data_IF_324956858334
#
_entry.id   IF_324956858334
#
_cell.length_a   1.000
_cell.length_b   1.000
_cell.length_c   1.000
_cell.angle_alpha   90.00
_cell.angle_beta   90.00
_cell.angle_gamma   90.00
#
_symmetry.space_group_name_H-M   'P 1'
#
loop_
_entity.id
_entity.type
_entity.pdbx_description
1 polymer ?
#
# COMPACT_ATOMS: atom_id res chain seq x y z
N UNK A 1 15.34 -70.52 -19.05
CA UNK A 1 14.72 -69.43 -18.59
C UNK A 1 15.05 -68.33 -19.42
N UNK A 2 13.83 -67.54 -19.74
CA UNK A 2 13.04 -67.84 -20.24
C UNK A 2 12.44 -66.52 -21.41
N UNK A 3 11.46 -66.46 -22.64
CA UNK A 3 11.40 -65.79 -23.44
C UNK A 3 9.94 -65.14 -23.08
N UNK A 4 10.12 -63.92 -23.93
CA UNK A 4 8.72 -63.42 -24.16
C UNK A 4 8.67 -61.80 -22.79
N UNK A 5 7.55 -61.30 -23.07
CA UNK A 5 7.26 -60.77 -24.67
C UNK A 5 6.82 -58.98 -25.11
N UNK A 6 6.28 -58.91 -25.85
CA UNK A 6 5.89 -57.03 -25.78
C UNK A 6 4.26 -57.36 -26.04
N UNK A 7 3.93 -56.49 -25.22
CA UNK A 7 2.55 -55.57 -25.51
C UNK A 7 2.50 -54.35 -24.01
N UNK A 8 1.92 -53.11 -23.82
CA UNK A 8 1.04 -52.62 -24.69
C UNK A 8 0.40 -51.34 -24.50
N UNK A 9 -0.01 -50.24 -25.29
CA UNK A 9 -0.98 -49.49 -24.81
C UNK A 9 -2.11 -48.92 -25.15
N UNK A 10 -3.19 -48.46 -25.19
CA UNK A 10 -3.99 -47.48 -25.24
C UNK A 10 -4.58 -46.83 -23.67
N UNK A 11 -5.28 -45.78 -24.18
CA UNK A 11 -6.16 -44.22 -23.21
C UNK A 11 -7.61 -45.12 -23.24
N UNK A 12 -8.79 -44.91 -22.50
CA UNK A 12 -8.36 -43.60 -21.66
C UNK A 12 -9.07 -43.69 -20.43
N UNK A 13 -10.72 -43.60 -19.78
CA UNK A 13 -10.86 -42.65 -18.64
C UNK A 13 -11.52 -43.24 -17.53
N UNK A 14 -12.17 -42.92 -16.21
CA UNK A 14 -13.22 -43.04 -15.36
C UNK A 14 -13.52 -41.22 -15.10
N UNK A 15 -14.77 -41.03 -14.56
CA UNK A 15 -15.51 -40.18 -14.79
C UNK A 15 -15.65 -39.14 -13.10
N UNK A 16 -15.53 -38.51 -13.40
CA UNK A 16 -15.95 -37.12 -12.40
C UNK A 16 -16.06 -37.60 -11.29
N UNK A 17 -15.31 -37.44 -9.94
CA UNK A 17 -16.03 -37.15 -8.70
C UNK A 17 -16.06 -35.50 -7.94
N UNK A 18 -17.90 -35.37 -8.23
CA UNK A 18 -18.32 -34.06 -7.62
C UNK A 18 -18.12 -34.35 -5.54
N UNK A 19 -17.20 -33.50 -5.27
CA UNK A 19 -17.09 -33.24 -4.01
C UNK A 19 -16.63 -31.75 -2.96
N UNK A 20 -17.58 -31.32 -2.31
CA UNK A 20 -17.70 -30.59 -1.38
C UNK A 20 -16.25 -29.48 -1.69
N UNK A 21 -16.57 -28.19 -1.70
CA UNK A 21 -15.21 -27.22 -2.44
C UNK A 21 -14.67 -26.99 -0.33
N UNK A 22 -13.78 -27.28 0.24
CA UNK A 22 -13.35 -26.42 1.05
C UNK A 22 -11.60 -25.90 0.33
N UNK A 23 -12.41 -24.46 0.53
CA UNK A 23 -11.66 -23.47 -0.16
C UNK A 23 -9.73 -23.26 0.87
N UNK A 24 -8.91 -24.42 0.62
CA UNK A 24 -7.71 -24.38 0.71
C UNK A 24 -7.01 -23.47 -0.02
N UNK A 25 -5.88 -22.77 0.23
CA UNK A 25 -4.94 -22.52 -0.58
C UNK A 25 -4.03 -23.18 -0.53
N UNK A 26 -4.16 -23.82 -2.30
CA UNK A 26 -2.80 -24.64 -2.87
C UNK A 26 -1.92 -23.59 -3.22
N UNK A 27 -0.79 -23.82 -2.19
CA UNK A 27 0.40 -23.35 -3.32
C UNK A 27 1.04 -23.47 -4.31
N UNK A 28 0.74 -24.54 -4.86
CA UNK A 28 0.55 -25.11 -6.58
C UNK A 28 0.40 -24.56 -7.51
N UNK A 29 -0.35 -22.70 -7.07
CA UNK A 29 -0.77 -22.20 -8.05
C UNK A 29 -0.22 -20.47 -8.21
N UNK A 30 0.98 -20.72 -8.14
CA UNK A 30 2.07 -18.81 -8.04
C UNK A 30 1.95 -19.02 -9.91
N UNK A 31 1.73 -18.19 -10.23
CA UNK A 31 1.86 -17.76 -11.47
C UNK A 31 3.82 -17.75 -11.49
N UNK A 32 4.32 -18.63 -12.79
CA UNK A 32 5.12 -18.42 -13.46
C UNK A 32 6.27 -17.58 -12.92
N UNK A 33 5.40 -16.07 -12.83
CA UNK A 33 6.30 -15.05 -12.52
C UNK A 33 7.27 -14.98 -10.98
N UNK A 34 6.55 -15.94 -10.08
CA UNK A 34 6.84 -15.61 -8.86
C UNK A 34 8.30 -16.78 -8.12
N UNK A 35 8.95 -17.80 -8.48
CA UNK A 35 9.66 -18.29 -8.61
C UNK A 35 10.92 -18.43 -9.51
N UNK A 36 12.21 -18.56 -9.59
CA UNK A 36 12.97 -17.74 -8.43
C UNK A 36 13.46 -16.47 -9.03
N UNK A 37 13.33 -15.22 -7.81
CA UNK A 37 14.03 -14.14 -7.85
C UNK A 37 14.91 -13.98 -7.41
N UNK A 38 15.82 -15.31 -7.36
CA UNK A 38 17.21 -15.16 -6.46
C UNK A 38 18.52 -15.35 -7.63
N UNK A 39 18.47 -14.25 -8.14
CA UNK A 39 19.96 -13.65 -9.01
C UNK A 39 19.31 -12.37 -9.76
N UNK A 40 19.62 -11.35 -8.77
CA UNK A 40 19.53 -9.97 -9.56
C UNK A 40 20.74 -9.37 -10.45
N UNK A 41 21.81 -9.26 -11.40
CA UNK A 41 22.76 -9.03 -11.70
C UNK A 41 22.85 -7.88 -10.87
N UNK A 42 24.43 -7.20 -10.57
CA UNK A 42 24.73 -5.99 -10.00
C UNK A 42 24.69 -5.03 -11.53
N UNK A 43 24.27 -4.27 -11.91
CA UNK A 43 24.13 -3.37 -12.73
C UNK A 43 25.60 -2.32 -12.77
N UNK A 44 26.81 -2.29 -13.56
CA UNK A 44 27.73 -1.78 -13.52
C UNK A 44 27.02 -0.07 -12.91
N UNK A 45 27.84 0.80 -12.03
CA UNK A 45 27.76 2.11 -12.02
C UNK A 45 27.36 3.30 -13.29
N UNK A 46 26.31 3.67 -13.54
CA UNK A 46 26.20 4.96 -14.66
C UNK A 46 26.77 6.07 -14.58
N UNK A 47 28.54 6.01 -15.30
CA UNK A 47 29.54 7.10 -15.66
C UNK A 47 28.46 8.16 -16.15
N UNK A 48 28.33 9.82 -15.70
CA UNK A 48 28.04 10.55 -16.42
C UNK A 48 28.76 11.02 -18.03
N UNK A 49 28.11 10.92 -19.23
CA UNK A 49 28.65 11.09 -20.05
C UNK A 49 28.30 12.81 -20.41
N UNK A 50 29.32 14.00 -20.24
CA UNK A 50 29.34 14.85 -20.73
C UNK A 50 29.21 14.99 -22.05
N UNK A 51 28.02 15.85 -22.58
CA UNK A 51 27.93 16.55 -23.78
C UNK A 51 27.55 17.75 -23.82
N UNK A 52 28.51 19.29 -24.47
CA UNK A 52 28.54 20.01 -24.28
C UNK A 52 27.22 20.57 -25.59
N UNK A 53 26.80 21.32 -25.73
CA UNK A 53 25.98 21.41 -27.04
C UNK A 53 26.45 23.26 -26.93
N UNK A 54 26.69 23.65 -28.00
CA UNK A 54 27.08 24.56 -28.38
C UNK A 54 26.42 26.28 -27.92
N UNK A 55 26.44 27.83 -27.45
CA UNK A 55 25.97 28.18 -27.75
C UNK A 55 25.62 29.43 -28.61
N UNK A 56 24.90 29.65 -29.51
CA UNK A 56 25.26 30.99 -30.00
C UNK A 56 24.35 31.82 -30.13
N UNK A 57 24.88 33.43 -30.52
CA UNK A 57 24.04 34.48 -29.93
C UNK A 57 23.61 35.05 -31.45
N UNK A 58 22.85 36.16 -31.03
CA UNK A 58 22.20 36.88 -32.22
C UNK A 58 21.51 37.86 -31.25
N UNK A 59 21.56 39.10 -31.74
CA UNK A 59 20.94 40.77 -31.74
C UNK A 59 19.14 40.34 -31.23
N UNK A 60 19.02 41.36 -30.21
CA UNK A 60 18.97 43.18 -30.59
C UNK A 60 17.49 43.25 -31.38
N UNK A 61 16.66 43.83 -31.62
CA UNK A 61 16.63 45.29 -31.16
C UNK A 61 15.31 45.84 -30.74
N UNK A 62 15.65 47.03 -29.47
CA UNK A 62 14.31 47.81 -28.98
C UNK A 62 13.95 48.06 -29.77
N UNK A 63 12.50 49.08 -30.64
CA UNK A 63 11.57 49.97 -30.26
C UNK A 63 10.23 49.93 -30.00
N UNK A 64 9.81 50.69 -29.34
CA UNK A 64 8.41 51.92 -28.57
C UNK A 64 7.71 51.96 -29.93
N UNK A 65 6.29 52.00 -30.04
CA UNK A 65 5.34 52.94 -30.18
C UNK A 65 4.19 52.55 -29.09
N UNK A 66 3.36 53.65 -29.12
CA UNK A 66 2.21 53.60 -27.72
C UNK A 66 1.17 54.74 -28.47
N UNK A 67 0.13 54.00 -27.71
CA UNK A 67 -1.16 55.00 -27.65
C UNK A 67 -2.42 54.80 -29.25
N UNK A 68 -3.65 55.34 -29.26
CA UNK A 68 -4.30 55.74 -28.26
C UNK A 68 -5.07 55.05 -27.45
N UNK A 69 -5.73 54.76 -26.45
CA UNK A 69 -7.29 54.41 -25.92
C UNK A 69 -8.52 54.43 -26.38
N UNK A 70 -9.07 53.57 -26.33
CA UNK A 70 -10.93 54.14 -26.37
C UNK A 70 -11.70 52.95 -25.31
N UNK A 71 -12.25 53.71 -24.21
CA UNK A 71 -12.53 53.06 -23.17
C UNK A 71 -14.42 53.02 -23.60
N UNK A 72 -14.33 51.48 -23.51
CA UNK A 72 -16.22 51.46 -23.08
C UNK A 72 -16.40 50.37 -22.41
N UNK A 73 -17.00 51.07 -21.39
CA UNK A 73 -17.53 50.08 -20.06
C UNK A 73 -18.22 49.64 -20.35
N UNK A 74 -17.70 48.12 -19.50
CA UNK A 74 -18.87 47.00 -19.72
C UNK A 74 -18.70 46.50 -17.91
N UNK A 75 -19.68 45.92 -17.28
CA UNK A 75 -19.90 45.84 -16.12
C UNK A 75 -19.24 44.44 -15.96
N UNK A 76 -18.63 44.43 -14.61
CA UNK A 76 -17.34 43.73 -13.45
C UNK A 76 -18.34 42.38 -13.58
N UNK A 77 -18.79 41.44 -14.55
CA UNK A 77 -19.16 40.10 -14.00
C UNK A 77 -18.26 39.24 -13.20
N UNK A 78 -18.61 39.15 -11.92
CA UNK A 78 -18.12 38.46 -11.18
C UNK A 78 -17.56 36.90 -11.64
N UNK A 79 -16.45 37.26 -12.58
CA UNK A 79 -15.98 35.58 -12.57
C UNK A 79 -15.45 34.34 -11.64
N UNK A 80 -16.63 33.93 -10.85
CA UNK A 80 -16.29 32.65 -9.78
C UNK A 80 -15.37 32.14 -10.56
N UNK A 81 -14.85 31.73 -10.00
CA UNK A 81 -13.43 30.69 -10.47
C UNK A 81 -13.52 29.43 -10.87
N UNK A 82 -13.68 29.19 -12.09
CA UNK A 82 -14.47 28.01 -12.96
C UNK A 82 -13.53 27.25 -12.30
N UNK A 83 -13.08 26.62 -10.87
CA UNK A 83 -12.33 25.63 -10.50
C UNK A 83 -12.20 24.05 -11.20
N UNK A 84 -11.23 24.33 -12.20
CA UNK A 84 -10.69 22.91 -13.18
C UNK A 84 -10.98 21.86 -12.21
N UNK A 85 -12.08 21.04 -12.56
CA UNK A 85 -12.02 19.88 -11.62
C UNK A 85 -11.32 18.58 -12.26
N UNK A 86 -9.84 18.73 -11.62
CA UNK A 86 -8.84 18.08 -11.87
C UNK A 86 -9.12 16.49 -11.77
N UNK A 87 -9.42 15.81 -12.59
CA UNK A 87 -9.88 14.38 -12.88
C UNK A 87 -9.06 13.45 -11.90
N UNK A 88 -8.45 13.43 -10.98
CA UNK A 88 -7.76 12.67 -10.23
C UNK A 88 -7.79 10.94 -10.60
N UNK A 89 -7.44 10.23 -11.08
CA UNK A 89 -7.94 8.96 -11.49
C UNK A 89 -8.07 8.02 -10.00
N UNK A 90 -8.63 8.36 -9.31
CA UNK A 90 -8.69 7.88 -7.62
C UNK A 90 -10.19 7.14 -8.08
N UNK A 91 -10.17 6.44 -9.41
CA UNK A 91 -11.27 5.36 -9.45
C UNK A 91 -11.53 4.33 -8.14
N UNK A 92 -10.38 3.62 -7.55
CA UNK A 92 -10.66 2.88 -6.92
C UNK A 92 -10.50 3.12 -5.34
N UNK A 93 -10.59 4.39 -4.64
CA UNK A 93 -11.33 5.04 -3.40
C UNK A 93 -12.72 5.59 -3.93
N UNK A 94 -12.88 6.10 -5.04
CA UNK A 94 -14.27 6.83 -5.26
C UNK A 94 -15.67 5.63 -5.57
N UNK A 95 -15.12 4.53 -6.23
CA UNK A 95 -16.08 3.19 -6.57
C UNK A 95 -16.27 3.01 -5.32
N UNK A 96 -15.90 2.56 -3.86
CA UNK A 96 -16.84 2.40 -2.59
C UNK A 96 -18.45 3.33 -2.61
N UNK A 97 -18.40 4.62 -2.83
CA UNK A 97 -19.52 5.66 -3.02
C UNK A 97 -20.26 5.82 -4.04
N UNK A 98 -20.21 4.31 -4.71
CA UNK A 98 -21.40 3.70 -5.66
C UNK A 98 -21.77 2.45 -5.26
N UNK A 99 -21.69 1.44 -3.75
CA UNK A 99 -22.04 0.34 -3.82
C UNK A 99 -21.23 -0.51 -3.44
N UNK A 100 -19.62 -0.28 -4.37
CA UNK A 100 -18.77 -1.33 -4.30
C UNK A 100 -18.66 -1.84 -2.82
N UNK A 101 -18.24 -2.98 -2.43
CA UNK A 101 -17.45 -3.43 -1.09
C UNK A 101 -16.59 -2.40 -0.62
N UNK A 102 -16.11 -1.91 0.74
CA UNK A 102 -14.80 -1.65 1.72
C UNK A 102 -13.95 -2.03 1.19
N UNK A 103 -13.20 -1.43 0.96
CA UNK A 103 -11.10 -1.70 0.55
C UNK A 103 -10.92 -2.64 1.69
N UNK A 104 -10.20 -3.52 1.11
CA UNK A 104 -9.23 -4.39 2.18
C UNK A 104 -7.79 -4.23 2.18
N UNK A 105 -7.11 -3.08 2.84
CA UNK A 105 -6.04 -3.00 3.65
C UNK A 105 -4.87 -3.73 4.26
N UNK A 106 -3.66 -4.18 3.50
CA UNK A 106 -3.18 -5.12 4.15
C UNK A 106 -1.88 -4.02 4.92
N UNK A 107 -2.76 -4.09 6.62
CA UNK A 107 -1.42 -3.21 7.08
C UNK A 107 -0.04 -3.50 7.09
N UNK A 108 0.88 -3.20 6.28
CA UNK A 108 2.56 -3.75 6.77
C UNK A 108 2.63 -4.98 5.54
N UNK A 109 2.10 -5.11 4.39
CA UNK A 109 1.47 -6.00 3.81
C UNK A 109 0.76 -7.20 4.70
N UNK A 110 -0.02 -6.86 5.39
CA UNK A 110 -1.16 -8.08 6.49
C UNK A 110 -0.27 -8.81 7.69
N UNK A 111 0.40 -7.83 8.78
CA UNK A 111 1.24 -8.30 9.65
C UNK A 111 0.92 -9.47 10.36
N UNK A 112 -0.68 -9.81 10.38
CA UNK A 112 -1.65 -10.97 11.22
C UNK A 112 -0.35 -12.57 10.33
N UNK A 113 0.11 -12.37 8.42
CA UNK A 113 0.46 -13.41 7.90
C UNK A 113 1.56 -13.98 7.32
N UNK A 114 2.75 -12.50 8.20
CA UNK A 114 4.35 -12.67 8.04
C UNK A 114 4.79 -11.55 8.90
N UNK A 115 6.21 -12.00 8.75
CA UNK A 115 6.84 -10.24 9.33
C UNK A 115 6.76 -9.36 8.30
N UNK A 116 6.10 -8.25 9.14
CA UNK A 116 5.60 -7.15 8.50
C UNK A 116 6.61 -6.27 7.50
N UNK A 117 5.94 -5.18 6.48
CA UNK A 117 6.72 -4.84 5.53
C UNK A 117 7.69 -5.63 4.92
N UNK A 118 7.75 -6.93 4.83
CA UNK A 118 8.57 -7.75 4.13
C UNK A 118 8.02 -7.95 2.72
N UNK A 119 8.49 -8.73 1.70
CA UNK A 119 8.02 -8.70 0.67
C UNK A 119 7.39 -9.73 0.63
N UNK A 120 7.47 -10.90 1.05
CA UNK A 120 6.86 -12.03 1.45
C UNK A 120 5.36 -11.80 2.07
N UNK A 121 5.20 -10.80 3.47
CA UNK A 121 4.33 -10.93 3.77
C UNK A 121 3.48 -9.91 2.88
N UNK A 122 3.80 -9.15 2.26
CA UNK A 122 2.88 -8.42 1.58
C UNK A 122 2.25 -9.48 -0.12
N UNK A 123 2.90 -10.12 -0.74
CA UNK A 123 2.59 -11.31 -1.34
C UNK A 123 1.19 -12.29 -0.96
N UNK A 124 1.82 -12.11 0.56
CA UNK A 124 0.70 -12.90 1.29
C UNK A 124 -0.84 -12.19 1.24
N UNK A 125 -0.65 -11.11 1.84
CA UNK A 125 -1.59 -9.49 1.83
C UNK A 125 -2.63 -10.07 0.77
N UNK A 126 -1.98 -10.15 -0.75
CA UNK A 126 -2.66 -9.84 -1.79
C UNK A 126 -3.12 -11.23 -2.01
N UNK A 127 -2.41 -12.66 -2.07
CA UNK A 127 -3.57 -13.83 -1.79
C UNK A 127 -4.40 -13.91 -0.76
N UNK A 128 -3.98 -13.25 -0.06
CA UNK A 128 -5.63 -13.14 1.09
C UNK A 128 -6.56 -12.26 0.51
N UNK A 129 -6.47 -11.63 -0.29
CA UNK A 129 -7.32 -10.58 -1.58
C UNK A 129 -7.43 -9.55 -0.71
N UNK A 130 -6.48 -8.31 -0.17
CA UNK A 130 -6.40 -7.28 -0.20
C UNK A 130 -6.50 -6.49 -1.68
N UNK A 131 -7.21 -5.23 -1.38
CA UNK A 131 -7.58 -4.31 -2.54
C UNK A 131 -6.27 -3.58 -2.67
N UNK A 132 -5.31 -3.52 -1.62
CA UNK A 132 -4.04 -2.98 -1.70
C UNK A 132 -3.77 -3.23 -0.45
N UNK A 133 -1.91 -2.93 -0.31
CA UNK A 133 -1.06 -2.98 0.76
C UNK A 133 -1.04 -1.57 1.65
N UNK A 134 -0.57 -1.26 2.72
CA UNK A 134 0.24 -0.45 2.66
C UNK A 134 1.37 -0.86 3.81
N UNK A 135 2.51 0.50 3.86
CA UNK A 135 3.39 -0.01 4.27
C UNK A 135 4.44 1.17 4.17
N UNK A 136 5.42 1.38 5.40
CA UNK A 136 6.26 2.19 6.10
C UNK A 136 7.31 3.01 5.39
N UNK A 137 7.50 3.82 5.09
CA UNK A 137 8.88 4.52 4.52
C UNK A 137 9.61 5.51 4.69
N UNK A 138 11.09 5.27 4.84
CA UNK A 138 12.14 5.65 5.46
C UNK A 138 13.24 5.84 4.70
N UNK A 139 14.44 6.91 5.03
CA UNK A 139 15.60 6.86 4.67
C UNK A 139 16.26 6.19 5.08
N UNK A 140 17.67 5.56 4.98
CA UNK A 140 18.90 5.24 5.48
C UNK A 140 19.90 6.43 5.25
N UNK A 141 21.17 6.19 6.45
CA UNK A 141 21.99 7.07 6.71
C UNK A 141 22.57 7.40 4.93
N UNK A 142 22.57 6.44 3.92
CA UNK A 142 23.27 6.90 2.68
C UNK A 142 21.75 7.45 1.62
N UNK A 143 20.67 7.33 2.02
CA UNK A 143 19.56 8.42 1.69
C UNK A 143 18.49 7.15 0.87
N UNK A 144 18.97 5.77 0.75
CA UNK A 144 18.19 4.99 0.06
C UNK A 144 16.99 5.19 1.11
N UNK A 145 15.63 5.03 -0.06
CA UNK A 145 13.86 4.52 0.37
C UNK A 145 14.48 3.12 1.06
N UNK A 146 14.13 2.90 2.63
CA UNK A 146 13.91 1.48 3.42
C UNK A 146 12.44 1.53 3.47
N UNK A 147 11.50 0.33 3.66
CA UNK A 147 10.29 -0.17 3.91
C UNK A 147 10.69 -0.52 5.75
N UNK A 148 10.11 0.22 6.32
CA UNK A 148 10.29 0.08 7.89
C UNK A 148 9.60 0.76 8.54
N UNK A 149 8.65 0.36 9.32
CA UNK A 149 7.75 0.84 10.84
C UNK A 149 8.47 2.06 11.31
N UNK A 150 9.57 1.65 12.57
CA UNK A 150 10.42 1.79 13.53
C UNK A 150 11.39 2.87 12.95
N UNK A 151 11.25 3.83 14.43
CA UNK A 151 12.82 4.41 13.78
C UNK A 151 14.01 3.40 14.29
N UNK A 152 14.00 2.79 14.92
CA UNK A 152 14.84 1.91 15.09
C UNK A 152 14.52 0.27 14.31
N UNK A 153 16.00 -0.51 14.21
CA UNK A 153 16.42 -1.75 14.03
C UNK A 153 16.28 -2.93 15.03
N UNK A 154 15.56 -2.83 15.89
CA UNK A 154 16.03 -3.18 17.13
C UNK A 154 14.33 -4.68 17.14
N UNK A 155 13.29 -3.78 17.28
CA UNK A 155 11.69 -4.63 17.34
C UNK A 155 11.52 -5.69 16.00
N UNK A 156 11.82 -5.27 14.94
CA UNK A 156 11.85 -6.15 13.23
C UNK A 156 13.49 -6.59 13.00
N UNK A 157 14.25 -6.37 13.55
CA UNK A 157 15.38 -7.41 12.80
C UNK A 157 16.27 -7.63 13.85
N UNK A 158 17.55 -8.38 13.78
CA UNK A 158 18.37 -8.65 14.44
C UNK A 158 19.55 -7.87 14.79
N UNK A 159 19.09 -6.66 14.72
CA UNK A 159 20.52 -5.69 14.50
C UNK A 159 21.65 -5.57 15.20
N UNK A 160 20.78 -5.83 17.03
CA UNK A 160 21.95 -5.67 18.43
C UNK A 160 22.37 -7.24 18.28
N UNK A 161 22.28 -8.07 17.33
CA UNK A 161 23.32 -9.45 17.15
C UNK A 161 23.92 -8.94 15.80
N UNK A 162 24.01 -8.34 15.09
CA UNK A 162 24.59 -8.55 13.98
C UNK A 162 25.49 -7.15 14.18
N UNK A 163 25.37 -5.47 14.07
CA UNK A 163 26.54 -4.69 14.49
C UNK A 163 25.88 -4.28 16.11
N UNK A 164 26.21 -4.81 17.40
CA UNK A 164 25.72 -4.70 18.64
C UNK A 164 26.69 -3.38 19.17
N UNK A 165 27.62 -3.21 18.20
CA UNK A 165 28.07 -1.20 18.41
C UNK A 165 27.52 0.02 17.59
N UNK A 166 26.42 -0.35 16.97
CA UNK A 166 25.44 0.95 16.51
C UNK A 166 24.77 0.91 17.75
N UNK A 167 24.15 0.53 18.66
CA UNK A 167 23.41 0.77 19.26
C UNK A 167 23.09 2.57 19.95
N UNK A 168 21.79 3.07 19.71
CA UNK A 168 20.33 2.19 19.79
C UNK A 168 19.88 1.89 18.55
N UNK A 169 20.45 1.72 17.47
CA UNK A 169 19.93 0.87 16.37
C UNK A 169 18.98 2.25 15.31
N UNK A 170 19.38 2.74 15.29
CA UNK A 170 18.48 4.09 14.56
C UNK A 170 18.43 3.57 13.33
N UNK A 171 17.72 3.54 12.27
CA UNK A 171 17.93 3.03 11.16
C UNK A 171 18.16 4.43 10.18
N UNK A 172 18.27 5.58 10.64
CA UNK A 172 18.64 6.68 9.80
C UNK A 172 20.07 6.51 9.83
N UNK A 173 20.97 5.88 10.92
CA UNK A 173 22.25 5.83 11.19
C UNK A 173 23.13 4.83 10.54
N UNK A 174 21.80 3.86 10.24
CA UNK A 174 22.74 2.51 9.25
C UNK A 174 23.08 2.96 8.00
N UNK A 175 23.64 2.56 6.72
CA UNK A 175 23.95 2.75 5.52
C UNK A 175 22.39 1.19 5.23
N UNK A 176 22.51 1.45 3.68
CA UNK A 176 21.40 0.24 3.08
C UNK A 176 21.92 -0.86 3.26
N UNK A 177 23.44 -0.80 2.48
CA UNK A 177 24.12 -2.53 2.95
C UNK A 177 23.92 -3.10 4.15
N UNK A 178 24.37 -2.14 5.09
CA UNK A 178 23.95 -3.05 6.34
C UNK A 178 22.32 -3.35 6.84
N UNK A 179 21.85 -2.34 6.82
CA UNK A 179 20.02 -2.94 6.99
C UNK A 179 19.79 -4.02 5.80
N UNK A 180 20.37 -4.29 5.04
CA UNK A 180 20.26 -5.40 3.86
C UNK A 180 21.30 -6.42 4.45
N UNK A 181 22.19 -6.69 5.89
CA UNK A 181 22.68 -7.66 6.17
C UNK A 181 21.57 -8.48 7.54
N UNK A 182 20.70 -7.92 7.66
CA UNK A 182 19.87 -7.99 8.66
C UNK A 182 18.82 -9.17 8.58
N UNK A 183 18.19 -9.86 9.30
CA UNK A 183 17.29 -10.78 9.40
C UNK A 183 16.20 -10.30 10.31
N UNK A 184 14.55 -9.31 9.26
CA UNK A 184 13.65 -8.70 9.69
C UNK A 184 12.49 -10.04 9.82
N UNK A 185 12.88 -11.36 9.90
CA UNK A 185 11.59 -12.26 9.55
C UNK A 185 11.67 -13.37 10.59
N UNK A 186 13.00 -13.40 11.37
CA UNK A 186 13.18 -14.25 12.71
C UNK A 186 12.48 -14.00 13.63
N UNK A 187 12.16 -13.04 13.95
CA UNK A 187 11.11 -12.55 14.97
C UNK A 187 9.83 -13.42 14.92
N UNK A 188 9.49 -13.07 13.91
CA UNK A 188 8.11 -13.63 13.86
C UNK A 188 8.17 -14.85 13.59
N UNK A 189 8.96 -15.56 13.08
CA UNK A 189 8.81 -17.37 12.93
C UNK A 189 9.00 -17.78 14.38
N UNK A 190 10.23 -16.96 15.34
CA UNK A 190 10.15 -17.66 16.53
C UNK A 190 8.68 -17.71 17.32
N UNK A 191 7.89 -16.96 16.86
CA UNK A 191 6.20 -16.93 17.85
C UNK A 191 5.53 -17.60 17.36
N UNK A 192 5.76 -19.01 18.29
CA UNK A 192 4.97 -20.29 17.57
C UNK A 192 3.80 -20.39 18.71
N UNK A 193 2.61 -21.19 18.39
CA UNK A 193 2.05 -20.87 17.16
C UNK A 193 1.99 -19.43 16.52
N UNK A 194 2.65 -19.44 15.28
CA UNK A 194 2.37 -18.07 14.25
C UNK A 194 1.06 -17.62 14.78
N UNK A 195 0.77 -15.74 14.82
CA UNK A 195 0.09 -15.15 15.20
C UNK A 195 -1.20 -15.47 14.47
N UNK A 196 -2.15 -16.36 14.78
CA UNK A 196 -3.29 -16.17 13.80
C UNK A 196 -4.60 -15.28 14.78
N UNK A 197 -4.14 -13.86 13.89
CA UNK A 197 -5.89 -13.19 14.62
C UNK A 197 -6.89 -13.46 13.43
N UNK A 198 -7.69 -14.27 13.97
CA UNK A 198 -9.17 -14.47 13.55
C UNK A 198 -8.79 -15.30 12.27
N UNK A 199 -7.46 -15.69 11.50
CA UNK A 199 -7.81 -16.60 10.89
C UNK A 199 -8.23 -18.14 10.24
N UNK A 200 -8.14 -18.40 11.00
CA UNK A 200 -7.90 -20.46 12.12
C UNK A 200 -6.72 -20.68 11.55
N UNK A 201 -7.16 -22.23 11.54
CA UNK A 201 -5.75 -23.32 11.46
C UNK A 201 -4.86 -22.64 9.98
N UNK A 202 -3.96 -22.63 9.82
CA UNK A 202 -3.01 -22.88 8.67
C UNK A 202 -2.66 -23.98 8.54
N UNK A 203 -2.58 -25.13 7.58
CA UNK A 203 -2.17 -26.34 7.86
C UNK A 203 -0.63 -26.36 8.42
N UNK A 204 -0.54 -27.80 9.14
CA UNK A 204 1.03 -27.54 10.00
C UNK A 204 1.85 -27.72 8.87
N UNK A 205 2.06 -28.42 7.62
CA UNK A 205 3.33 -28.45 6.50
C UNK A 205 3.28 -27.11 6.06
N UNK A 206 1.78 -26.63 5.64
CA UNK A 206 2.11 -24.42 5.08
C UNK A 206 2.78 -23.89 6.36
N UNK A 207 2.33 -24.25 7.31
CA UNK A 207 2.75 -23.48 8.91
C UNK A 207 4.28 -23.53 8.65
N UNK A 208 4.74 -24.58 8.61
CA UNK A 208 6.21 -25.12 8.63
C UNK A 208 6.64 -24.14 7.59
N UNK A 209 6.46 -24.81 6.54
CA UNK A 209 7.19 -24.39 4.84
C UNK A 209 7.29 -22.62 5.13
N UNK A 210 5.92 -21.59 5.41
CA UNK A 210 6.14 -20.45 5.59
C UNK A 210 6.96 -19.99 6.92
N UNK A 211 7.05 -20.79 7.81
CA UNK A 211 7.97 -20.38 9.00
C UNK A 211 9.40 -20.17 8.80
N UNK A 212 9.85 -21.43 7.53
CA UNK A 212 11.35 -21.41 6.86
C UNK A 212 11.44 -20.56 6.00
N UNK A 213 10.06 -19.68 5.41
CA UNK A 213 10.52 -18.67 4.00
C UNK A 213 10.51 -17.01 5.26
N UNK A 214 10.17 -17.21 6.29
CA UNK A 214 10.10 -15.79 7.19
C UNK A 214 11.82 -15.66 7.48
N UNK A 215 12.58 -16.78 7.77
CA UNK A 215 13.91 -17.20 8.62
C UNK A 215 14.78 -16.36 7.21
N UNK A 216 14.93 -15.28 7.62
CA UNK A 216 16.58 -14.09 6.86
C UNK A 216 15.86 -13.41 6.02
N UNK A 217 14.56 -13.04 6.10
CA UNK A 217 13.45 -12.18 4.89
C UNK A 217 14.56 -10.57 5.67
N UNK A 218 14.63 -10.05 4.39
CA UNK A 218 15.18 -8.70 4.87
C UNK A 218 14.36 -7.70 4.75
N UNK A 219 14.50 -6.42 5.03
CA UNK A 219 13.77 -5.08 4.59
C UNK A 219 13.88 -4.97 3.44
N UNK A 220 12.98 -4.34 2.50
CA UNK A 220 13.34 -4.23 1.16
C UNK A 220 13.50 -2.54 1.05
N UNK A 221 13.19 -1.83 -0.31
CA UNK A 221 13.31 -0.68 -0.65
C UNK A 221 12.07 -0.56 -1.19
N UNK A 222 11.63 0.86 -1.39
CA UNK A 222 10.69 1.15 -1.72
C UNK A 222 10.40 0.90 -3.53
N UNK A 223 11.56 0.60 -4.10
CA UNK A 223 11.75 0.01 -5.39
C UNK A 223 11.18 -1.17 -5.45
N UNK A 224 11.88 -2.18 -5.07
CA UNK A 224 11.83 -3.85 -4.99
C UNK A 224 10.06 -3.18 -4.21
N UNK A 225 9.35 -2.85 -2.99
CA UNK A 225 8.13 -2.42 -3.25
C UNK A 225 6.98 -2.39 -3.82
N UNK A 226 7.79 -1.13 -5.09
CA UNK A 226 6.65 -0.77 -6.00
C UNK A 226 6.86 -1.47 -7.35
N UNK A 227 7.95 -2.30 -7.33
CA UNK A 227 8.12 -3.19 -8.45
C UNK A 227 6.92 -4.43 -8.35
N UNK A 228 7.15 -5.25 -6.98
CA UNK A 228 6.17 -5.80 -6.65
C UNK A 228 4.73 -5.71 -7.20
N UNK A 229 4.59 -4.70 -6.58
CA UNK A 229 3.01 -3.82 -6.85
C UNK A 229 2.76 -3.83 -7.85
N UNK A 230 3.57 -3.42 -8.60
CA UNK A 230 3.47 -3.05 -9.83
C UNK A 230 3.13 -4.60 -11.15
N UNK A 231 4.36 -5.06 -10.66
CA UNK A 231 3.76 -6.94 -11.45
C UNK A 231 2.59 -7.31 -10.75
N UNK A 232 2.17 -7.17 -9.76
CA UNK A 232 0.61 -7.78 -9.29
C UNK A 232 -0.08 -6.80 -10.13
N UNK A 233 -0.46 -6.33 -10.37
CA UNK A 233 -1.24 -5.39 -11.00
C UNK A 233 -2.28 -4.66 -9.77
N UNK A 234 -1.73 -4.30 -8.93
CA UNK A 234 -1.80 -4.04 -7.41
C UNK A 234 -1.91 -2.70 -6.85
N UNK A 235 -2.10 -2.18 -5.87
CA UNK A 235 -1.95 -0.54 -5.45
C UNK A 235 -1.67 -0.81 -4.09
N UNK A 236 -1.04 0.56 -3.59
CA UNK A 236 -0.23 0.71 -2.37
C UNK A 236 -0.60 2.11 -1.78
N UNK A 237 -0.88 1.90 -0.27
CA UNK A 237 -0.30 3.40 0.28
C UNK A 237 1.04 3.29 0.77
N UNK A 238 1.45 4.43 0.33
CA UNK A 238 3.01 4.46 1.40
C UNK A 238 2.87 5.47 2.08
N UNK A 239 3.53 5.25 3.28
CA UNK A 239 3.29 6.13 4.87
C UNK A 239 4.76 6.44 4.80
N UNK A 240 4.65 8.14 4.81
CA UNK A 240 5.89 8.80 4.89
C UNK A 240 5.95 9.00 6.16
N UNK A 241 7.21 8.36 7.00
CA UNK A 241 6.98 8.50 8.42
C UNK A 241 8.33 9.56 8.43
N UNK A 242 7.89 10.45 9.88
CA UNK A 242 8.78 11.39 10.00
C UNK A 242 9.90 11.45 10.57
N UNK A 243 11.01 11.82 9.66
CA UNK A 243 12.47 11.67 10.10
C UNK A 243 12.95 12.78 10.16
N UNK A 244 12.14 14.10 10.26
CA UNK A 244 12.21 15.45 11.25
C UNK A 244 12.31 16.35 10.09
N UNK A 245 11.49 17.15 10.39
CA UNK A 245 11.64 19.02 9.40
C UNK A 245 12.78 19.47 9.00
N UNK A 246 12.55 20.06 8.08
CA UNK A 246 13.65 20.82 6.64
C UNK A 246 14.52 19.41 6.00
N UNK A 247 15.39 19.31 5.27
CA UNK A 247 16.45 19.05 4.77
C UNK A 247 15.63 17.69 4.52
N UNK A 248 15.62 16.89 5.55
CA UNK A 248 15.96 15.48 5.68
C UNK A 248 14.15 15.53 4.62
N UNK A 249 13.81 15.39 5.76
CA UNK A 249 11.71 15.42 5.49
C UNK A 249 11.75 15.48 3.52
N UNK A 250 12.32 17.08 3.46
CA UNK A 250 12.29 16.99 2.07
C UNK A 250 12.94 16.07 0.93
N UNK A 251 13.99 15.70 1.31
CA UNK A 251 14.46 15.12 0.63
C UNK A 251 13.94 13.57 0.74
N UNK A 252 13.25 12.80 1.62
CA UNK A 252 12.57 11.85 1.77
C UNK A 252 11.35 11.83 0.89
N UNK A 253 10.33 13.15 1.32
CA UNK A 253 9.62 13.12 0.02
C UNK A 253 9.30 13.51 -1.29
N UNK A 254 10.76 14.02 -1.22
CA UNK A 254 11.06 14.30 -2.85
C UNK A 254 11.59 12.86 -3.76
N UNK A 255 12.08 12.01 -3.00
CA UNK A 255 12.46 10.66 -3.60
C UNK A 255 11.48 9.31 -3.37
N UNK A 256 10.75 9.47 -2.90
CA UNK A 256 9.28 8.81 -3.39
C UNK A 256 8.12 9.62 -4.02
N UNK A 257 7.93 10.48 -4.27
CA UNK A 257 7.87 11.10 -5.49
C UNK A 257 7.70 11.09 -6.74
N UNK A 258 9.31 10.79 -7.04
CA UNK A 258 10.18 11.25 -8.03
C UNK A 258 10.17 9.65 -8.40
N UNK A 259 10.13 8.24 -7.39
CA UNK A 259 9.98 7.25 -7.45
C UNK A 259 8.92 6.52 -8.06
N UNK A 260 7.64 7.02 -7.71
CA UNK A 260 6.34 7.05 -7.97
C UNK A 260 6.23 6.99 -9.38
N UNK A 261 6.78 8.92 -9.70
CA UNK A 261 6.67 9.35 -11.20
C UNK A 261 7.22 8.01 -12.41
N UNK A 262 9.10 8.15 -12.06
CA UNK A 262 9.96 7.27 -12.79
C UNK A 262 9.14 5.72 -13.57
N UNK A 263 8.65 4.81 -12.16
CA UNK A 263 7.49 3.79 -12.30
C UNK A 263 6.42 3.61 -13.01
N UNK A 264 6.06 5.07 -13.51
CA UNK A 264 4.65 5.35 -13.46
C UNK A 264 3.72 4.84 -13.02
N UNK A 265 3.48 4.92 -11.64
CA UNK A 265 2.70 4.76 -10.10
C UNK A 265 1.74 5.28 -9.61
N UNK A 266 1.61 6.80 -10.24
CA UNK A 266 0.68 7.85 -9.75
C UNK A 266 -0.67 7.72 -9.35
N UNK A 267 -1.06 6.46 -10.44
CA UNK A 267 -2.67 6.26 -10.34
C UNK A 267 -3.01 4.88 -9.52
N UNK A 268 -1.97 4.45 -9.20
CA UNK A 268 -1.99 3.15 -7.98
C UNK A 268 -1.38 3.14 -6.74
N UNK A 269 -0.80 4.55 -6.01
CA UNK A 269 -0.57 4.83 -4.83
C UNK A 269 -1.25 6.36 -4.61
N UNK A 270 -1.19 5.89 -3.02
CA UNK A 270 -1.42 6.79 -2.39
C UNK A 270 -0.58 7.06 -1.22
N UNK A 271 -0.31 8.48 -1.00
CA UNK A 271 0.69 8.81 0.22
C UNK A 271 0.10 8.95 1.24
N UNK A 272 0.30 8.75 2.27
CA UNK A 272 0.01 9.18 3.54
C UNK A 272 0.67 9.38 4.87
N UNK A 273 1.50 10.30 5.95
CA UNK A 273 1.64 11.09 6.48
C UNK A 273 0.74 11.62 7.42
N UNK A 274 1.45 10.96 9.03
CA UNK A 274 0.97 12.42 10.21
C UNK A 274 1.97 13.54 10.12
N UNK A 275 2.68 13.80 9.10
CA UNK A 275 3.43 15.34 8.59
C UNK A 275 2.75 15.95 7.69
N UNK A 276 1.98 16.67 7.66
CA UNK A 276 0.98 17.18 7.29
C UNK A 276 1.75 18.17 5.83
N UNK A 277 2.59 18.66 6.44
CA UNK A 277 3.63 19.75 5.51
C UNK A 277 4.13 18.31 4.37
N UNK A 278 4.65 17.55 4.62
CA UNK A 278 4.85 16.59 3.89
C UNK A 278 3.92 16.47 2.71
N UNK A 279 2.32 16.20 2.95
CA UNK A 279 1.62 16.23 1.88
C UNK A 279 1.64 17.24 1.20
N UNK A 280 1.45 18.75 1.83
CA UNK A 280 1.84 19.69 1.11
C UNK A 280 3.04 19.79 -0.01
N UNK A 281 3.90 19.17 0.65
CA UNK A 281 5.24 18.74 -0.45
C UNK A 281 4.59 18.14 -1.75
N UNK A 282 4.24 16.93 -1.34
CA UNK A 282 3.56 15.68 -1.89
C UNK A 282 2.77 16.29 -3.05
N UNK A 283 1.56 17.44 -2.72
CA UNK A 283 0.38 17.79 -3.13
C UNK A 283 1.58 19.29 -4.82
N UNK A 284 2.40 19.79 -4.15
CA UNK A 284 3.50 20.60 -4.98
C UNK A 284 4.26 20.14 -5.93
N UNK A 285 4.45 18.58 -5.84
CA UNK A 285 5.54 18.19 -6.65
C UNK A 285 4.71 17.40 -7.96
N UNK A 286 3.74 16.54 -7.25
CA UNK A 286 2.47 15.60 -7.78
C UNK A 286 1.14 16.20 -7.66
N UNK A 287 0.58 17.25 -8.67
CA UNK A 287 -0.86 17.03 -7.78
C UNK A 287 -2.06 16.28 -8.29
N UNK A 288 -1.25 15.34 -9.44
CA UNK A 288 -2.18 14.18 -9.30
C UNK A 288 -2.32 12.57 -8.48
N UNK A 289 -0.97 12.77 -7.92
CA UNK A 289 -0.90 11.43 -7.18
C UNK A 289 -1.70 11.39 -6.07
N UNK A 290 -2.38 10.96 -5.21
CA UNK A 290 -3.11 11.18 -3.93
C UNK A 290 -2.72 10.86 -2.69
N UNK A 291 -3.32 12.02 -2.23
CA UNK A 291 -2.72 11.99 -0.45
C UNK A 291 -4.23 11.64 0.63
N UNK A 292 -3.62 10.99 1.80
CA UNK A 292 -4.64 10.54 2.48
C UNK A 292 -3.60 11.07 4.09
N UNK A 293 -5.01 11.51 4.75
CA UNK A 293 -3.80 12.58 6.04
C UNK A 293 -4.08 11.63 7.17
N UNK A 294 -2.99 11.24 7.47
CA UNK A 294 -2.65 10.54 9.06
C UNK A 294 -3.12 11.43 10.22
N UNK A 295 -3.72 11.12 11.35
CA UNK A 295 -4.57 11.94 12.09
C UNK A 295 -4.33 10.81 13.84
N UNK A 296 -4.06 11.09 14.96
CA UNK A 296 -3.92 10.66 15.55
C UNK A 296 -5.03 10.91 16.72
N UNK A 297 -5.94 12.07 16.32
CA UNK A 297 -7.09 12.44 16.91
C UNK A 297 -7.91 13.73 15.72
N UNK A 298 -9.11 13.06 15.60
CA UNK A 298 -10.10 13.74 14.85
C UNK A 298 -10.54 15.67 15.41
N UNK A 299 -9.91 16.45 14.32
CA UNK A 299 -10.22 17.99 14.64
C UNK A 299 -11.22 18.32 14.45
N UNK A 300 -11.71 19.52 14.43
CA UNK A 300 -13.01 19.82 15.05
C UNK A 300 -13.72 20.42 13.40
N UNK A 301 -12.88 20.20 12.73
CA UNK A 301 -13.50 20.12 11.09
C UNK A 301 -12.72 19.57 10.30
N UNK A 302 -12.95 17.95 10.23
CA UNK A 302 -11.94 17.50 9.37
C UNK A 302 -11.86 17.23 8.02
N UNK A 303 -12.93 17.96 7.62
CA UNK A 303 -13.39 18.40 6.22
C UNK A 303 -12.61 19.85 5.95
N UNK A 304 -12.96 20.86 6.69
CA UNK A 304 -12.14 21.59 6.89
C UNK A 304 -10.24 21.53 6.36
N UNK A 305 -9.53 20.44 6.86
CA UNK A 305 -8.05 20.03 7.16
C UNK A 305 -7.99 19.37 5.45
N UNK A 306 -8.85 18.53 5.21
CA UNK A 306 -8.83 17.51 3.49
C UNK A 306 -8.88 18.81 2.82
N UNK A 307 -9.41 20.01 2.92
CA UNK A 307 -9.86 20.65 1.52
C UNK A 307 -8.45 21.88 1.85
N UNK A 308 -8.30 22.27 2.84
CA UNK A 308 -6.44 22.91 2.91
C UNK A 308 -5.12 22.31 2.55
N UNK A 309 -5.27 20.81 2.89
CA UNK A 309 -4.45 20.07 1.98
C UNK A 309 -4.24 19.83 0.49
N UNK A 310 -5.85 19.97 0.41
CA UNK A 310 -6.09 19.40 -1.26
C UNK A 310 -5.63 17.65 -0.90
N UNK A 311 -6.43 17.54 -0.09
CA UNK A 311 -6.38 15.76 -0.03
C UNK A 311 -7.31 15.09 -0.24
N UNK A 312 -7.31 13.34 -0.45
CA UNK A 312 -8.00 12.83 -1.24
C UNK A 312 -8.73 11.95 -0.01
N UNK A 313 -7.77 11.25 0.93
CA UNK A 313 -8.59 10.52 1.62
C UNK A 313 -8.29 10.68 3.71
N UNK A 314 -8.88 10.46 4.49
CA UNK A 314 -8.84 10.93 5.83
C UNK A 314 -8.66 9.39 6.53
N UNK A 315 -7.40 9.01 7.05
CA UNK A 315 -6.61 8.18 7.84
C UNK A 315 -6.62 8.39 9.40
N UNK A 316 -8.15 7.94 10.18
CA UNK A 316 -8.29 8.18 11.61
C UNK A 316 -8.04 6.94 11.95
N UNK A 317 -7.51 6.48 13.27
CA UNK A 317 -7.64 5.12 14.11
C UNK A 317 -8.84 5.11 14.49
N UNK A 318 -9.46 3.78 14.38
CA UNK A 318 -10.51 3.20 15.06
C UNK A 318 -10.95 3.77 16.53
N UNK A 319 -9.99 4.09 17.14
CA UNK A 319 -10.01 4.65 18.29
C UNK A 319 -11.03 6.05 18.70
N UNK A 320 -11.30 6.82 17.77
CA UNK A 320 -10.94 8.02 17.44
C UNK A 320 -12.14 8.77 16.63
N UNK A 321 -12.64 8.20 15.78
CA UNK A 321 -13.67 7.95 14.94
C UNK A 321 -15.11 7.58 15.38
N UNK A 322 -16.33 7.94 15.21
CA UNK A 322 -17.69 7.18 15.27
C UNK A 322 -18.43 6.78 13.93
N UNK A 323 -19.37 6.01 13.91
CA UNK A 323 -20.28 6.35 13.16
C UNK A 323 -21.15 7.59 12.54
N UNK A 324 -21.28 8.40 13.22
CA UNK A 324 -21.90 9.85 12.44
C UNK A 324 -21.04 10.81 11.67
N UNK A 325 -19.58 10.65 12.59
CA UNK A 325 -18.44 11.68 11.82
C UNK A 325 -18.14 10.63 10.50
N UNK A 326 -18.46 8.99 10.31
CA UNK A 326 -18.47 8.56 8.79
C UNK A 326 -19.52 9.17 7.91
N UNK A 327 -20.30 9.15 8.48
CA UNK A 327 -21.71 9.64 7.54
C UNK A 327 -21.36 10.93 7.16
N UNK A 328 -21.05 11.98 7.96
CA UNK A 328 -20.57 13.20 8.08
C UNK A 328 -19.86 13.70 6.20
N UNK A 329 -18.62 12.72 7.04
CA UNK A 329 -17.57 12.90 6.28
C UNK A 329 -17.41 12.33 4.35
N UNK A 330 -18.47 11.30 4.42
CA UNK A 330 -19.34 10.65 3.45
C UNK A 330 -19.84 11.18 2.77
N UNK A 331 -20.79 12.33 3.50
CA UNK A 331 -22.02 13.11 2.58
C UNK A 331 -20.89 14.26 2.19
N UNK A 332 -19.90 14.49 2.38
CA UNK A 332 -18.71 15.68 1.89
C UNK A 332 -18.00 15.17 0.85
N UNK A 333 -18.15 13.75 0.75
CA UNK A 333 -17.49 12.96 -0.28
C UNK A 333 -15.96 12.59 0.24
N UNK A 334 -15.53 12.57 0.93
CA UNK A 334 -14.37 12.37 1.48
C UNK A 334 -14.34 10.79 1.52
N UNK A 335 -12.80 10.50 1.25
CA UNK A 335 -12.79 8.93 1.64
C UNK A 335 -12.41 9.04 2.96
N UNK A 336 -12.68 7.65 3.45
CA UNK A 336 -12.62 7.38 5.29
C UNK A 336 -11.89 6.00 5.38
N UNK A 337 -10.55 5.54 5.87
CA UNK A 337 -9.67 4.51 5.34
C UNK A 337 -9.19 4.15 6.86
N UNK A 338 -10.07 3.77 7.54
CA UNK A 338 -9.66 3.27 9.41
C UNK A 338 -8.92 2.42 9.19
N UNK A 339 -7.96 2.56 10.67
CA UNK A 339 -6.78 2.08 11.16
C UNK A 339 -6.46 1.85 12.43
N UNK A 340 -5.71 0.53 12.76
CA UNK A 340 -6.04 -0.50 12.05
C UNK A 340 -6.80 -1.54 13.15
N UNK A 341 -7.88 -2.37 12.01
CA UNK A 341 -8.53 -2.81 12.86
C UNK A 341 -8.65 -4.63 12.53
N UNK A 342 -8.61 -5.41 13.41
CA UNK A 342 -7.98 -6.87 13.35
C UNK A 342 -9.55 -7.40 13.77
N UNK A 343 -10.44 -7.19 14.18
CA UNK A 343 -11.58 -7.59 15.01
C UNK A 343 -12.76 -7.53 14.33
N UNK A 344 -13.54 -8.80 13.35
CA UNK A 344 -14.42 -9.18 12.74
C UNK A 344 -15.81 -8.04 13.01
N UNK A 345 -16.12 -8.05 14.87
CA UNK A 345 -17.30 -6.86 15.04
C UNK A 345 -16.82 -5.56 14.87
N UNK A 346 -15.80 -4.91 15.05
CA UNK A 346 -15.17 -4.11 14.64
C UNK A 346 -15.47 -3.97 13.08
N UNK A 347 -15.10 -4.52 12.21
CA UNK A 347 -15.32 -4.54 10.82
C UNK A 347 -16.43 -4.43 10.58
N UNK A 348 -17.11 -4.83 10.96
CA UNK A 348 -18.93 -4.79 10.50
C UNK A 348 -19.17 -3.53 11.13
N UNK A 349 -19.35 -3.50 12.24
CA UNK A 349 -19.35 -1.75 12.73
C UNK A 349 -18.82 -0.65 11.36
N UNK A 350 -17.91 -0.66 10.83
CA UNK A 350 -16.99 0.38 10.50
C UNK A 350 -17.80 0.04 9.06
N UNK A 351 -17.89 -1.22 8.74
CA UNK A 351 -18.93 -1.60 7.35
C UNK A 351 -19.98 -1.00 7.14
N UNK A 352 -21.08 -1.01 8.31
CA UNK A 352 -21.96 -1.11 8.63
C UNK A 352 -22.31 0.98 8.55
N UNK A 353 -21.28 1.71 8.75
CA UNK A 353 -20.91 2.87 8.86
C UNK A 353 -20.57 3.62 7.58
N UNK A 354 -20.00 2.41 6.92
CA UNK A 354 -19.47 2.84 5.44
C UNK A 354 -18.52 3.50 5.22
N UNK A 355 -17.22 3.18 5.79
CA UNK A 355 -16.33 3.85 5.61
C UNK A 355 -15.33 3.61 4.10
N UNK A 356 -14.63 4.17 3.47
CA UNK A 356 -14.26 3.89 2.28
C UNK A 356 -13.56 2.51 2.54
N UNK A 357 -12.33 2.52 3.44
CA UNK A 357 -11.22 1.50 3.44
C UNK A 357 -11.76 1.35 4.92
N UNK A 358 -10.57 -0.57 5.18
CA UNK A 358 -10.57 -0.23 6.43
C UNK A 358 -9.06 -1.34 6.60
N UNK A 359 -7.61 -0.54 6.94
CA UNK A 359 -6.69 -0.79 7.27
C UNK A 359 -6.02 -2.04 8.28
N UNK A 360 -5.94 -3.27 8.03
CA UNK A 360 -6.09 -4.19 8.91
C UNK A 360 -4.50 -5.19 8.82
N UNK A 361 -4.14 -5.77 10.12
CA UNK A 361 -3.44 -6.88 9.99
C UNK A 361 -3.61 -7.88 9.45
N UNK A 362 -5.00 -7.95 9.24
CA UNK A 362 -5.95 -9.58 8.65
C UNK A 362 -6.87 -9.46 7.91
N UNK A 363 -6.18 -8.98 6.40
CA UNK A 363 -6.84 -8.88 5.31
C UNK A 363 -7.68 -10.04 4.99
N UNK A 364 -7.15 -11.31 5.42
CA UNK A 364 -8.17 -12.31 5.43
C UNK A 364 -9.50 -12.64 6.19
N UNK A 365 -9.17 -12.09 7.41
CA UNK A 365 -10.39 -11.63 7.69
C UNK A 365 -11.59 -10.73 7.41
N UNK A 366 -10.65 -9.35 7.14
CA UNK A 366 -11.74 -8.85 6.38
C UNK A 366 -12.31 -8.85 5.03
N UNK A 367 -11.93 -9.73 4.28
CA UNK A 367 -12.18 -10.96 2.72
C UNK A 367 -13.65 -11.81 3.43
N UNK A 368 -13.63 -12.12 4.64
CA UNK A 368 -14.89 -12.90 4.73
C UNK A 368 -15.71 -12.28 5.14
N UNK A 369 -15.44 -11.43 6.28
CA UNK A 369 -16.21 -10.40 6.79
C UNK A 369 -17.41 -9.55 5.29
N UNK A 370 -16.60 -9.16 4.39
CA UNK A 370 -16.88 -8.41 3.31
C UNK A 370 -17.94 -9.57 2.44
N UNK A 371 -17.76 -10.91 2.10
CA UNK A 371 -18.12 -11.75 2.02
C UNK A 371 -19.38 -12.74 2.87
N UNK A 372 -19.09 -12.31 3.67
CA UNK A 372 -20.38 -12.66 4.50
C UNK A 372 -21.52 -11.77 4.42
N UNK A 373 -21.62 -10.57 4.48
CA UNK A 373 -22.04 -9.27 4.40
C UNK A 373 -22.68 -9.08 3.22
N UNK A 374 -22.20 -9.86 1.97
CA UNK A 374 -23.04 -10.18 0.48
C UNK A 374 -24.11 -11.21 0.09
N UNK A 375 -23.88 -12.35 1.35
CA UNK A 375 -25.02 -13.60 0.89
C UNK A 375 -26.04 -12.71 1.35
N UNK A 376 -27.26 -12.80 0.44
CA UNK A 376 -28.58 -12.69 0.93
C UNK A 376 -29.19 -13.40 1.78
N UNK A 377 -29.89 -12.81 3.05
CA UNK A 377 -30.75 -13.77 3.50
C UNK A 377 -31.43 -14.75 3.13
N UNK A 378 -31.86 -16.11 3.20
CA UNK A 378 -32.71 -16.80 2.95
C UNK A 378 -34.13 -16.33 3.68
N UNK A 379 -34.69 -16.04 2.79
CA UNK A 379 -36.28 -15.75 3.79
C UNK A 379 -36.52 -17.28 4.30
N UNK A 380 -36.97 -17.51 5.94
CA UNK A 380 -37.66 -18.33 6.12
C UNK A 380 -38.58 -18.90 5.16
N UNK A 381 -38.55 -20.44 4.85
CA UNK A 381 -39.69 -20.87 4.40
C UNK A 381 -41.25 -20.49 5.46
N UNK A 382 -42.31 -20.15 4.79
CA UNK A 382 -43.67 -19.95 5.71
C UNK A 382 -43.67 -21.17 5.04
N UNK A 383 -44.06 -21.75 6.64
CA UNK A 383 -44.48 -22.91 6.77
C UNK A 383 -45.92 -22.95 6.59
N UNK A 384 -46.32 -23.77 5.54
CA UNK A 384 -47.38 -24.18 4.77
C UNK A 384 -48.33 -25.01 6.53
N UNK A 385 -49.12 -24.44 7.15
CA UNK A 385 -50.13 -24.81 7.82
C UNK A 385 -50.89 -25.21 6.93
N UNK A 386 -51.48 -26.61 6.78
CA UNK A 386 -52.69 -27.76 6.25
C UNK A 386 -52.62 -28.87 6.69
#
# INVERSE_FOLDING_TARGET
MAHGDRIGSPWHPLPPVRGSGSGLLSLGALPDAVQPAIHWPLFPAVRPRNRLIPRTAGDQLCRRTRAPETAIGLPATRSCPVSIIRFRPLDWLRKTNRGAAVLNGAHRGGASLGPENTLITALLGYLAGADFWELDVQLSFDQQLVVLHDDTLERTANAAAVFPEHAPWQASTFRWGEIRRLDCGSWFASQQPLPQSAGGPVPANAAADLTAAFIGANAPSLLEALLLTRGLNWRVNVEIKDQGGGRTGSLLVDRVVKLIEALKMTERVLVSSFNHGYLERVRGLDPALATGVLLDQVPADPAALVAELDADALHPPATVIDPAMIEELKARRIAVNVWTVNEAPSMRQLIAAGVTGIITDCPQVLKRVREAGSRPRSRPKSGYTG
#
